data_IF_394275183078
#
_entry.id   IF_394275183078
#
_cell.length_a   1.000
_cell.length_b   1.000
_cell.length_c   1.000
_cell.angle_alpha   90.00
_cell.angle_beta   90.00
_cell.angle_gamma   90.00
#
_symmetry.space_group_name_H-M   'P 1'
#
loop_
_entity.id
_entity.type
_entity.pdbx_description
1 polymer ?
#
# COMPACT_ATOMS: atom_id res chain seq x y z
N UNK A 1 7.21 -0.13 28.51
CA UNK A 1 8.61 -0.73 29.08
C UNK A 1 8.78 0.54 30.31
N UNK A 2 9.23 -0.13 31.14
CA UNK A 2 9.70 0.34 32.38
C UNK A 2 10.90 1.40 32.65
N UNK A 3 10.91 2.34 32.56
CA UNK A 3 12.03 3.37 32.31
C UNK A 3 12.72 4.21 33.97
N UNK A 4 14.11 3.98 34.28
CA UNK A 4 14.54 5.08 35.15
C UNK A 4 14.63 6.38 35.02
N UNK A 5 13.54 6.83 35.24
CA UNK A 5 14.34 8.46 34.61
C UNK A 5 15.11 9.47 35.17
N UNK A 6 14.91 8.80 36.66
CA UNK A 6 15.77 9.62 37.46
C UNK A 6 17.10 8.98 38.10
N UNK A 7 17.74 7.77 37.21
CA UNK A 7 19.66 7.16 38.22
C UNK A 7 19.01 6.06 38.05
N UNK A 8 19.70 5.25 38.44
CA UNK A 8 19.52 3.79 38.61
C UNK A 8 19.00 2.86 39.72
N UNK A 9 18.49 4.49 40.73
CA UNK A 9 17.81 3.87 42.23
C UNK A 9 16.73 4.21 41.92
N UNK A 10 16.24 5.14 41.05
CA UNK A 10 14.84 5.46 40.23
C UNK A 10 13.46 4.10 39.96
N UNK A 11 12.28 4.49 40.44
CA UNK A 11 11.14 3.64 40.31
C UNK A 11 11.27 3.34 38.99
N UNK A 12 10.97 2.25 38.23
CA UNK A 12 10.84 2.39 37.12
C UNK A 12 9.02 2.65 36.33
N UNK A 13 9.00 4.10 36.28
CA UNK A 13 7.78 5.12 35.66
C UNK A 13 7.02 4.16 34.40
N UNK A 14 6.01 4.03 34.29
CA UNK A 14 5.23 3.47 32.81
C UNK A 14 5.87 4.43 31.95
N UNK A 15 5.20 4.50 30.72
CA UNK A 15 5.84 5.21 29.55
C UNK A 15 5.12 6.32 29.41
N UNK A 16 3.13 5.42 29.54
CA UNK A 16 2.62 6.72 29.30
C UNK A 16 2.38 7.89 30.22
N UNK A 17 2.81 7.25 31.34
CA UNK A 17 3.16 8.17 32.79
C UNK A 17 4.22 8.97 32.55
N UNK A 18 5.23 8.81 32.06
CA UNK A 18 6.18 9.74 31.65
C UNK A 18 5.72 10.32 30.54
N UNK A 19 5.30 10.07 29.55
CA UNK A 19 4.18 11.09 28.11
C UNK A 19 3.77 11.89 29.05
N UNK A 20 2.46 11.68 29.91
CA UNK A 20 1.75 12.64 30.64
C UNK A 20 2.23 13.81 31.18
N UNK A 21 3.82 13.39 31.97
CA UNK A 21 4.67 14.48 32.52
C UNK A 21 4.96 15.36 31.75
N UNK A 22 6.06 14.66 30.88
CA UNK A 22 6.68 15.39 29.48
C UNK A 22 5.61 16.43 29.02
N UNK A 23 4.02 16.07 28.82
CA UNK A 23 2.89 17.17 28.17
C UNK A 23 2.84 18.43 28.60
N UNK A 24 3.28 18.56 29.81
CA UNK A 24 3.26 19.93 30.89
C UNK A 24 4.54 20.60 30.36
N UNK A 25 5.41 20.19 30.03
CA UNK A 25 6.60 21.03 29.71
C UNK A 25 6.13 21.58 28.20
N UNK A 26 6.96 22.92 28.16
CA UNK A 26 6.87 23.73 27.03
C UNK A 26 8.07 22.65 25.92
N UNK A 27 7.63 23.22 24.45
CA UNK A 27 8.42 22.62 23.51
C UNK A 27 9.71 23.06 23.14
N UNK A 28 9.69 23.77 23.96
CA UNK A 28 11.96 24.19 23.88
C UNK A 28 12.54 23.72 25.58
N UNK A 29 11.74 22.96 26.32
CA UNK A 29 12.02 22.04 27.49
C UNK A 29 12.44 20.60 27.00
N UNK A 30 10.96 20.40 26.53
CA UNK A 30 11.12 18.98 25.82
C UNK A 30 12.45 18.82 24.67
N UNK A 31 12.75 19.50 23.89
CA UNK A 31 14.02 19.94 22.99
C UNK A 31 15.26 19.44 23.86
N UNK A 32 15.24 20.24 24.63
CA UNK A 32 16.47 20.08 25.85
C UNK A 32 16.66 19.00 26.04
N UNK A 33 15.66 18.27 26.22
CA UNK A 33 15.87 16.98 27.18
C UNK A 33 15.65 15.59 26.09
N UNK A 34 15.64 15.84 24.92
CA UNK A 34 16.66 15.22 23.95
C UNK A 34 17.82 15.03 23.97
N UNK A 35 19.06 15.37 24.51
CA UNK A 35 19.71 15.76 24.31
C UNK A 35 20.65 14.67 25.58
N UNK A 36 19.45 14.57 26.48
CA UNK A 36 20.06 13.54 28.21
C UNK A 36 20.61 12.16 27.83
N UNK A 37 19.38 11.44 26.74
CA UNK A 37 19.97 10.16 26.75
C UNK A 37 19.08 9.48 25.12
N UNK A 38 18.89 8.23 24.69
CA UNK A 38 18.50 7.66 23.86
C UNK A 38 16.97 7.81 24.21
N UNK A 39 17.02 7.35 25.84
CA UNK A 39 15.32 6.81 26.28
C UNK A 39 14.43 8.25 26.22
N UNK A 40 15.21 9.27 26.54
CA UNK A 40 14.48 10.50 26.74
C UNK A 40 14.31 11.02 25.66
N UNK A 41 14.79 10.72 24.55
CA UNK A 41 14.61 11.23 23.07
C UNK A 41 13.52 10.81 22.49
N UNK A 42 13.43 9.42 23.16
CA UNK A 42 12.46 8.46 22.34
C UNK A 42 11.47 8.67 23.10
N UNK A 43 10.89 9.12 24.32
CA UNK A 43 9.75 9.61 25.21
C UNK A 43 9.15 10.70 24.65
N UNK A 44 10.17 11.74 24.36
CA UNK A 44 10.02 13.03 23.98
C UNK A 44 9.44 12.71 22.27
N UNK A 45 9.91 11.98 21.78
CA UNK A 45 8.94 11.86 20.35
C UNK A 45 7.81 11.31 20.63
N UNK A 46 7.72 10.25 21.33
CA UNK A 46 6.00 9.58 21.55
C UNK A 46 5.62 10.85 22.41
N UNK A 47 5.90 11.53 23.16
CA UNK A 47 4.95 12.59 23.52
C UNK A 47 4.77 13.80 22.82
N UNK A 48 5.03 14.12 21.97
CA UNK A 48 5.39 15.36 20.84
C UNK A 48 4.16 14.89 19.31
N UNK A 49 4.28 13.27 19.26
CA UNK A 49 3.56 12.95 18.70
C UNK A 49 2.46 12.54 19.12
N UNK A 50 2.11 12.04 20.15
CA UNK A 50 0.67 11.79 21.17
C UNK A 50 0.20 13.07 20.69
N UNK A 51 0.46 14.45 21.52
CA UNK A 51 0.06 15.51 21.40
C UNK A 51 -0.55 16.20 20.05
N UNK A 52 0.26 15.94 18.98
CA UNK A 52 -0.09 16.43 17.81
C UNK A 52 -1.20 15.71 17.46
N UNK A 53 -1.53 14.29 17.54
CA UNK A 53 -2.73 13.67 16.97
C UNK A 53 -3.67 13.58 18.20
N UNK A 54 -3.81 13.68 19.40
CA UNK A 54 -4.68 13.97 20.83
C UNK A 54 -6.50 14.64 19.71
N UNK A 55 -6.19 15.50 19.03
CA UNK A 55 -7.18 16.39 18.35
C UNK A 55 -8.08 15.49 17.57
N UNK A 56 -6.56 14.74 16.59
CA UNK A 56 -7.83 13.81 15.37
C UNK A 56 -8.03 12.48 16.35
N UNK A 57 -7.20 12.28 16.89
CA UNK A 57 -7.77 10.75 17.80
C UNK A 57 -9.28 11.23 18.29
N UNK A 58 -9.59 12.03 18.88
CA UNK A 58 -10.69 12.52 19.59
C UNK A 58 -11.56 12.71 18.51
N UNK A 59 -11.62 12.62 17.37
CA UNK A 59 -12.92 12.85 16.54
C UNK A 59 -13.41 11.21 16.33
N UNK A 60 -12.65 10.35 16.84
CA UNK A 60 -12.83 8.82 16.58
C UNK A 60 -13.54 8.39 17.90
N UNK A 61 -15.02 7.56 17.85
CA UNK A 61 -15.44 7.24 19.04
C UNK A 61 -15.05 6.66 19.78
N UNK A 62 -13.99 5.14 19.43
CA UNK A 62 -13.67 4.72 20.11
C UNK A 62 -12.54 4.98 21.06
N UNK A 63 -11.77 6.38 20.98
CA UNK A 63 -10.63 7.02 21.07
C UNK A 63 -11.31 8.54 22.29
N UNK A 64 -12.27 8.98 21.50
CA UNK A 64 -12.81 10.62 21.68
C UNK A 64 -13.10 10.98 23.69
N UNK A 65 -13.11 10.32 24.52
CA UNK A 65 -13.03 10.06 25.94
C UNK A 65 -12.08 9.60 26.49
N UNK A 66 -10.46 9.35 25.98
CA UNK A 66 -9.19 8.83 26.60
C UNK A 66 -8.36 9.85 26.54
N UNK A 67 -7.20 10.28 27.66
CA UNK A 67 -6.56 11.16 27.23
C UNK A 67 -5.42 10.32 27.99
N UNK A 68 -4.28 11.32 28.27
CA UNK A 68 -2.74 10.86 29.01
C UNK A 68 -3.48 11.03 30.25
N UNK A 69 -2.47 9.84 30.74
CA UNK A 69 -1.77 9.25 30.34
C UNK A 69 -1.86 7.61 29.50
N UNK A 70 -3.23 7.75 29.65
CA UNK A 70 -4.12 6.45 28.95
C UNK A 70 -3.69 5.76 27.51
N UNK A 71 -4.02 7.11 26.87
CA UNK A 71 -3.62 6.74 25.33
C UNK A 71 -2.48 7.08 25.09
N UNK A 72 -1.65 6.92 23.93
CA UNK A 72 -0.22 7.01 23.76
C UNK A 72 -0.27 7.25 22.17
N UNK A 73 0.46 7.48 21.59
CA UNK A 73 0.61 7.42 20.30
C UNK A 73 2.26 7.56 19.55
N UNK A 74 2.61 6.13 18.66
CA UNK A 74 4.21 6.00 18.19
C UNK A 74 4.00 5.74 16.55
N UNK A 75 5.21 6.56 16.18
CA UNK A 75 4.67 6.89 14.30
C UNK A 75 5.28 4.98 14.07
N UNK A 76 4.48 4.52 13.20
CA UNK A 76 5.06 3.98 12.34
C UNK A 76 5.55 4.05 10.94
N UNK A 77 6.32 3.21 10.35
CA UNK A 77 6.97 3.10 8.97
C UNK A 77 6.42 2.84 8.04
N UNK A 78 6.42 3.94 6.88
CA UNK A 78 5.75 3.15 5.72
C UNK A 78 4.29 4.14 5.36
N UNK A 79 3.90 4.18 4.31
CA UNK A 79 3.68 4.90 3.45
C UNK A 79 4.29 6.33 2.52
N UNK A 80 3.59 6.35 1.15
CA UNK A 80 4.38 7.39 0.76
C UNK A 80 2.93 8.50 0.80
N UNK A 81 1.94 8.00 1.28
CA UNK A 81 0.63 9.15 0.70
C UNK A 81 -0.07 9.39 1.89
N UNK A 82 -0.02 8.35 3.02
CA UNK A 82 -0.72 8.37 3.92
C UNK A 82 0.44 8.46 5.34
N UNK A 83 0.21 8.86 6.31
CA UNK A 83 1.01 8.66 7.66
C UNK A 83 -0.03 7.25 8.81
N UNK A 84 0.81 6.67 9.00
CA UNK A 84 0.13 5.73 10.01
C UNK A 84 0.99 5.69 11.46
N UNK A 85 -0.24 5.13 12.70
CA UNK A 85 0.65 5.39 13.96
C UNK A 85 -0.32 4.45 14.57
N UNK A 86 0.91 3.76 16.06
CA UNK A 86 0.29 2.86 16.57
C UNK A 86 -0.21 3.62 17.77
N UNK A 87 -1.72 3.57 17.78
CA UNK A 87 -2.54 3.97 19.02
C UNK A 87 -2.34 2.78 20.43
N UNK A 88 -1.78 3.66 21.81
CA UNK A 88 -1.86 2.10 22.48
C UNK A 88 -2.84 2.49 23.57
N UNK A 89 -3.72 1.73 23.71
CA UNK A 89 -5.11 2.99 24.90
C UNK A 89 -4.96 1.64 26.11
N UNK A 90 -4.55 1.87 27.33
CA UNK A 90 -4.88 1.40 28.65
C UNK A 90 -6.11 1.69 29.21
N UNK A 91 -6.92 0.33 29.38
CA UNK A 91 -8.05 0.56 30.59
C UNK A 91 -8.20 -0.65 31.25
N UNK A 92 -8.39 0.26 32.36
CA UNK A 92 -8.54 -0.57 33.42
C UNK A 92 -9.95 -1.31 34.08
N UNK A 93 -9.75 -2.48 33.75
CA UNK A 93 -11.35 -3.53 34.33
C UNK A 93 -11.65 -3.74 35.47
N UNK A 94 -13.00 -4.13 35.39
CA UNK A 94 -13.72 -4.03 37.00
C UNK A 94 -12.83 -4.97 37.77
N UNK A 95 -11.75 -5.92 37.22
CA UNK A 95 -11.38 -6.69 38.08
C UNK A 95 -9.65 -5.77 38.75
N UNK A 96 -9.52 -4.29 38.39
CA UNK A 96 -8.66 -3.77 38.67
C UNK A 96 -6.95 -4.18 37.98
N UNK A 97 -7.26 -4.74 36.72
CA UNK A 97 -6.08 -5.19 35.57
C UNK A 97 -6.08 -4.16 34.85
N UNK A 98 -5.35 -4.00 33.93
CA UNK A 98 -5.03 -3.40 32.95
C UNK A 98 -4.79 -4.28 31.90
N UNK A 99 -5.74 -3.40 30.76
CA UNK A 99 -5.86 -4.22 29.39
C UNK A 99 -5.27 -3.69 28.31
N UNK A 100 -4.43 -3.55 27.59
CA UNK A 100 -4.00 -2.30 26.99
C UNK A 100 -4.77 -3.06 25.38
N UNK A 101 -5.66 -2.00 24.64
CA UNK A 101 -5.74 -1.72 23.18
C UNK A 101 -5.08 -1.64 22.37
N UNK A 102 -5.04 -1.99 21.27
CA UNK A 102 -3.88 -1.78 20.18
C UNK A 102 -4.68 -1.11 18.61
N UNK A 103 -3.89 0.15 17.86
CA UNK A 103 -4.50 0.27 16.24
C UNK A 103 -3.36 0.56 15.54
N UNK A 104 -3.52 0.40 14.64
CA UNK A 104 -3.34 1.63 13.43
C UNK A 104 -3.91 2.53 13.23
N UNK A 105 -3.87 3.51 13.44
CA UNK A 105 -4.16 4.70 12.78
C UNK A 105 -3.66 5.44 11.83
N UNK A 106 -4.61 5.64 10.42
CA UNK A 106 -3.99 6.14 8.98
C UNK A 106 -4.53 7.53 8.99
N UNK A 107 -3.69 8.32 8.54
CA UNK A 107 -4.00 9.89 8.23
C UNK A 107 -3.76 9.92 6.54
N UNK A 108 -4.89 10.56 5.97
CA UNK A 108 -4.60 10.43 4.72
C UNK A 108 -2.89 11.91 4.40
N UNK A 109 -2.39 11.70 3.67
CA UNK A 109 -1.64 12.29 2.95
C UNK A 109 -2.07 13.98 2.64
N UNK A 110 -1.62 15.56 2.97
CA UNK A 110 -2.14 16.26 1.96
C UNK A 110 -2.17 16.29 0.64
N UNK A 111 -3.71 16.37 -0.21
CA UNK A 111 -3.76 16.82 -1.02
C UNK A 111 -4.08 15.28 -1.91
N UNK A 112 -3.58 14.29 -1.21
CA UNK A 112 -4.18 12.99 -1.23
C UNK A 112 -5.60 12.77 -2.13
N UNK A 113 -6.68 13.55 -1.65
CA UNK A 113 -8.18 13.60 -2.53
C UNK A 113 -8.28 13.97 -3.38
N UNK A 114 -7.07 14.69 -3.95
CA UNK A 114 -7.68 14.86 -5.66
C UNK A 114 -7.69 14.34 -6.72
N UNK A 115 -7.08 12.75 -6.06
CA UNK A 115 -7.12 11.31 -7.12
C UNK A 115 -7.59 10.34 -6.18
N UNK A 116 -8.21 10.30 -5.03
CA UNK A 116 -8.50 9.28 -4.45
C UNK A 116 -9.82 9.50 -3.66
N UNK A 117 -11.12 8.80 -4.27
CA UNK A 117 -12.44 9.21 -3.60
C UNK A 117 -12.78 8.09 -2.38
N UNK A 118 -12.37 8.71 -0.85
CA UNK A 118 -12.91 8.03 0.04
C UNK A 118 -13.78 7.29 0.92
N UNK A 119 -14.75 7.57 -0.17
CA UNK A 119 -16.07 6.84 -0.01
C UNK A 119 -15.95 5.56 -0.90
N UNK A 120 -15.09 5.31 -2.22
CA UNK A 120 -15.09 3.84 -2.60
C UNK A 120 -13.83 2.89 -1.77
N UNK A 121 -12.67 4.19 -0.99
CA UNK A 121 -11.98 3.42 -0.16
C UNK A 121 -12.49 2.85 1.00
N UNK A 122 -13.61 3.24 1.68
CA UNK A 122 -13.93 2.98 3.22
C UNK A 122 -15.26 1.99 2.44
N UNK A 123 -15.53 2.12 1.58
CA UNK A 123 -16.63 0.89 0.71
C UNK A 123 -15.66 -0.59 0.37
N UNK A 124 -14.74 -0.36 -0.27
CA UNK A 124 -13.97 -1.29 -0.93
C UNK A 124 -12.66 -2.09 0.00
N UNK A 125 -12.49 -1.39 1.28
CA UNK A 125 -11.88 -2.03 2.06
C UNK A 125 -12.50 -2.69 3.21
N UNK A 126 -13.94 -2.35 3.09
CA UNK A 126 -14.65 -2.58 4.10
C UNK A 126 -15.12 -4.46 3.21
N UNK A 127 -15.32 -3.87 2.36
CA UNK A 127 -15.67 -5.42 1.38
C UNK A 127 -14.35 -6.37 1.98
N UNK A 128 -13.10 -6.00 1.68
CA UNK A 128 -11.95 -6.94 1.56
C UNK A 128 -12.11 -7.25 3.03
N UNK A 129 -12.38 -6.35 4.16
CA UNK A 129 -12.39 -7.21 5.38
C UNK A 129 -13.37 -7.89 6.29
N UNK A 130 -14.49 -8.32 4.92
CA UNK A 130 -15.46 -9.18 5.08
C UNK A 130 -14.83 -10.67 4.60
N UNK A 131 -13.99 -10.30 3.44
CA UNK A 131 -13.34 -11.11 3.00
C UNK A 131 -12.13 -11.78 3.51
N UNK A 132 -11.94 -11.03 4.75
CA UNK A 132 -11.11 -11.32 6.15
C UNK A 132 -9.31 -11.31 5.32
N UNK A 133 -9.36 -10.53 4.19
CA UNK A 133 -8.05 -9.89 3.26
C UNK A 133 -7.72 -8.82 3.94
N UNK A 134 -8.15 -7.87 4.26
CA UNK A 134 -7.89 -6.93 5.86
C UNK A 134 -8.12 -6.71 6.67
N UNK A 135 -7.30 -6.10 7.64
CA UNK A 135 -7.45 -5.98 8.90
C UNK A 135 -8.77 -5.50 9.37
N UNK A 136 -9.63 -5.91 10.42
CA UNK A 136 -10.62 -4.97 10.73
C UNK A 136 -10.82 -3.80 11.04
N UNK A 137 -11.17 -3.08 10.41
CA UNK A 137 -11.55 -1.69 10.53
C UNK A 137 -12.84 -1.36 11.61
N UNK A 138 -12.25 -0.54 12.63
CA UNK A 138 -13.52 -0.11 13.86
C UNK A 138 -13.56 1.40 13.39
N UNK A 139 -12.98 2.17 12.74
CA UNK A 139 -13.43 3.70 12.25
C UNK A 139 -12.75 3.71 10.78
N UNK A 140 -13.37 4.77 9.92
CA UNK A 140 -13.19 5.12 8.14
C UNK A 140 -13.95 6.56 8.36
N UNK A 141 -13.90 7.76 8.11
CA UNK A 141 -14.21 8.38 8.24
C UNK A 141 -13.96 8.73 6.53
N UNK A 142 -15.42 8.92 5.56
CA UNK A 142 -15.66 9.04 4.28
C UNK A 142 -15.17 10.46 3.62
N UNK A 143 -15.22 11.23 4.78
CA UNK A 143 -14.83 12.44 3.81
C UNK A 143 -13.32 12.84 4.09
N UNK A 144 -12.24 12.24 4.66
CA UNK A 144 -10.81 12.75 4.77
C UNK A 144 -10.24 11.28 4.77
N UNK A 145 -10.71 10.65 4.93
CA UNK A 145 -10.16 8.77 4.60
C UNK A 145 -9.00 8.72 6.35
N UNK A 146 -9.71 9.28 7.37
CA UNK A 146 -8.96 9.05 8.72
C UNK A 146 -9.79 7.59 9.18
N UNK A 147 -8.39 6.93 9.23
CA UNK A 147 -8.80 5.45 9.48
C UNK A 147 -8.29 5.05 10.77
N UNK A 148 -9.49 4.23 11.28
CA UNK A 148 -8.30 3.08 12.59
C UNK A 148 -9.24 1.90 12.27
N UNK A 149 -7.88 1.26 11.95
CA UNK A 149 -7.86 -0.82 12.31
C UNK A 149 -7.23 -1.37 13.34
N UNK A 150 -7.43 -2.42 14.02
CA UNK A 150 -7.21 -3.13 14.66
C UNK A 150 -5.75 -3.41 14.22
N UNK A 151 -4.80 -3.30 15.76
CA UNK A 151 -3.31 -3.62 15.11
C UNK A 151 -3.25 -5.31 15.12
N UNK A 152 -2.50 -5.52 14.10
CA UNK A 152 -1.98 -7.10 14.15
C UNK A 152 -0.63 -7.42 14.79
N UNK A 153 -1.02 -8.05 15.59
CA UNK A 153 0.20 -8.74 16.66
C UNK A 153 0.67 -9.47 16.22
N UNK A 154 2.15 -9.37 16.68
CA UNK A 154 3.09 -10.50 15.35
C UNK A 154 3.39 -10.61 13.93
N UNK A 155 3.00 -9.22 13.50
CA UNK A 155 2.81 -9.10 11.84
C UNK A 155 4.12 -8.22 11.69
N UNK A 156 4.14 -8.90 10.64
CA UNK A 156 5.45 -8.15 9.22
C UNK A 156 5.15 -7.59 8.23
N UNK A 157 5.81 -6.26 7.71
CA UNK A 157 5.67 -6.41 6.14
C UNK A 157 6.14 -7.63 5.23
N UNK A 158 6.17 -7.68 4.32
CA UNK A 158 6.87 -8.59 4.18
C UNK A 158 8.09 -8.46 3.27
N UNK A 159 9.68 -8.95 3.75
CA UNK A 159 11.00 -8.55 3.61
C UNK A 159 11.35 -9.38 3.00
N UNK A 160 12.82 -9.41 2.68
CA UNK A 160 13.69 -10.28 0.95
C UNK A 160 13.48 -11.64 2.01
N UNK A 161 13.81 -12.09 2.97
CA UNK A 161 13.31 -13.65 3.29
C UNK A 161 11.79 -14.25 3.30
N UNK A 162 10.68 -13.37 3.38
CA UNK A 162 9.74 -13.85 3.13
C UNK A 162 9.14 -14.13 1.80
N UNK A 163 9.78 -12.86 1.03
CA UNK A 163 9.46 -12.64 -1.08
C UNK A 163 10.30 -13.90 -1.14
N UNK A 164 11.87 -14.28 -0.98
CA UNK A 164 12.18 -15.50 -1.23
C UNK A 164 11.34 -16.93 -0.74
N UNK A 165 10.54 -16.90 0.27
CA UNK A 165 9.69 -18.39 0.49
C UNK A 165 8.57 -18.68 -0.50
N UNK A 166 8.85 -19.78 -0.99
CA UNK A 166 7.63 -20.12 -2.34
C UNK A 166 6.79 -20.37 -1.49
N UNK A 167 6.11 -20.47 -0.35
CA UNK A 167 5.02 -20.90 0.51
C UNK A 167 4.14 -19.28 -0.01
N UNK A 168 5.08 -18.50 0.44
CA UNK A 168 4.85 -17.03 0.41
C UNK A 168 4.54 -16.40 -0.39
N UNK A 169 5.17 -16.81 -1.30
CA UNK A 169 4.56 -16.56 -3.02
C UNK A 169 3.84 -16.71 -3.28
N UNK A 170 3.03 -18.33 -3.43
CA UNK A 170 1.84 -19.03 -3.78
C UNK A 170 0.53 -18.21 -2.97
N UNK A 171 0.63 -18.08 -1.54
CA UNK A 171 0.02 -17.45 -0.95
C UNK A 171 -0.20 -15.94 -1.33
N UNK A 172 0.42 -15.16 -1.95
CA UNK A 172 0.40 -14.05 -2.71
C UNK A 172 -0.66 -14.26 -3.77
N UNK A 173 0.06 -14.93 -4.99
CA UNK A 173 -0.74 -15.50 -5.43
C UNK A 173 -2.34 -15.35 -5.74
N UNK A 174 -2.80 -16.66 -4.42
CA UNK A 174 -4.17 -17.02 -3.91
C UNK A 174 -4.93 -16.01 -3.33
N UNK A 175 -3.89 -15.22 -2.79
CA UNK A 175 -4.84 -14.21 -1.94
C UNK A 175 -5.03 -12.70 -2.94
N UNK A 176 -4.18 -12.58 -4.29
CA UNK A 176 -4.70 -11.34 -5.51
C UNK A 176 -5.95 -12.51 -6.18
N UNK A 177 -5.88 -13.35 -6.42
CA UNK A 177 -6.69 -14.43 -6.99
C UNK A 177 -8.23 -14.44 -6.07
N UNK A 178 -8.29 -14.55 -4.83
CA UNK A 178 -9.32 -14.62 -3.98
C UNK A 178 -9.93 -13.48 -3.79
N UNK A 179 -9.45 -11.97 -4.07
CA UNK A 179 -9.78 -10.85 -4.04
C UNK A 179 -10.66 -10.93 -5.79
N UNK A 180 -9.78 -10.93 -6.48
CA UNK A 180 -10.46 -10.85 -8.09
C UNK A 180 -11.48 -11.77 -8.35
N UNK A 181 -11.64 -12.55 -7.81
CA UNK A 181 -12.71 -13.49 -7.98
C UNK A 181 -14.30 -13.28 -6.78
N UNK A 182 -13.75 -12.45 -5.83
CA UNK A 182 -14.91 -11.80 -5.17
C UNK A 182 -15.86 -11.04 -5.91
N UNK A 183 -17.16 -10.05 -5.23
CA UNK A 183 -17.83 -9.37 -5.92
C UNK A 183 -17.57 -7.91 -6.40
N UNK A 184 -17.65 -7.43 -7.22
CA UNK A 184 -17.61 -6.42 -7.97
C UNK A 184 -16.99 -5.19 -7.24
N UNK A 185 -16.39 -4.12 -6.94
CA UNK A 185 -16.33 -2.77 -6.80
C UNK A 185 -17.32 -1.73 -6.96
N UNK A 186 -17.39 -0.70 -6.85
CA UNK A 186 -18.48 0.05 -7.13
C UNK A 186 -17.73 0.78 -8.45
N UNK A 187 -16.56 1.39 -7.97
CA UNK A 187 -15.70 1.86 -8.73
C UNK A 187 -14.68 1.17 -9.82
N UNK A 188 -14.41 2.29 -11.04
CA UNK A 188 -13.69 1.06 -12.25
C UNK A 188 -12.49 2.03 -12.52
N UNK A 189 -11.20 1.50 -12.91
CA UNK A 189 -10.04 1.97 -12.52
C UNK A 189 -9.89 1.91 -14.33
N UNK A 190 -9.61 3.18 -15.18
CA UNK A 190 -8.96 2.29 -16.24
C UNK A 190 -7.63 3.23 -16.45
N UNK A 191 -6.78 2.13 -16.51
CA UNK A 191 -4.93 2.71 -15.81
C UNK A 191 -4.57 3.35 -17.46
N UNK A 192 -5.00 3.33 -18.41
CA UNK A 192 -4.37 3.86 -19.34
C UNK A 192 -5.24 5.65 -19.77
N UNK A 193 -6.74 5.94 -19.39
CA UNK A 193 -6.96 6.74 -19.15
C UNK A 193 -6.53 7.66 -18.11
N UNK A 194 -6.41 7.06 -16.83
CA UNK A 194 -5.68 7.75 -15.88
C UNK A 194 -3.98 8.10 -16.15
N UNK A 195 -3.39 7.43 -16.56
CA UNK A 195 -2.19 7.50 -17.16
C UNK A 195 -1.65 9.11 -17.85
N UNK A 196 -2.65 8.61 -19.13
CA UNK A 196 -3.17 9.87 -20.09
C UNK A 196 -3.06 11.22 -19.58
N UNK A 197 -4.23 11.43 -18.46
CA UNK A 197 -4.65 12.64 -18.03
C UNK A 197 -3.41 13.05 -17.24
N UNK A 198 -2.77 11.88 -16.51
CA UNK A 198 -1.93 12.67 -15.60
C UNK A 198 -0.03 13.33 -16.28
N UNK A 199 0.60 12.51 -17.40
CA UNK A 199 0.78 13.03 -18.07
C UNK A 199 0.75 14.27 -18.39
N UNK A 200 -0.95 14.80 -19.27
CA UNK A 200 -1.15 15.71 -19.50
C UNK A 200 -1.22 17.05 -18.80
N UNK A 201 -1.40 16.07 -17.85
CA UNK A 201 -1.33 17.37 -16.21
C UNK A 201 0.19 17.80 -15.57
N UNK A 202 1.22 16.81 -15.83
CA UNK A 202 2.92 16.82 -16.01
C UNK A 202 3.22 18.27 -16.80
N UNK A 203 2.62 17.73 -18.34
CA UNK A 203 3.11 18.60 -19.58
C UNK A 203 2.76 20.18 -19.59
N UNK A 204 1.34 20.22 -18.93
CA UNK A 204 0.70 21.63 -18.59
C UNK A 204 1.33 22.53 -17.64
N UNK A 205 1.51 21.55 -16.24
CA UNK A 205 2.01 22.34 -15.49
C UNK A 205 3.50 22.63 -15.30
N UNK A 206 4.12 22.16 -15.92
CA UNK A 206 5.85 22.37 -16.22
C UNK A 206 6.46 22.47 -14.99
N UNK A 207 5.80 21.91 -13.70
CA UNK A 207 6.90 21.89 -12.63
C UNK A 207 7.75 20.49 -12.48
N UNK A 208 8.04 20.02 -13.09
CA UNK A 208 8.94 18.56 -13.69
C UNK A 208 9.22 18.63 -14.58
N UNK A 209 11.15 18.72 -14.73
CA UNK A 209 11.46 18.49 -15.74
C UNK A 209 11.23 16.89 -16.59
N UNK A 210 10.50 16.79 -17.76
CA UNK A 210 10.16 15.39 -18.53
C UNK A 210 11.20 15.01 -19.39
N UNK A 211 11.94 14.04 -19.36
CA UNK A 211 12.72 13.71 -20.38
C UNK A 211 12.40 13.89 -21.89
N UNK A 212 12.93 14.00 -22.72
CA UNK A 212 13.01 14.08 -24.32
C UNK A 212 12.06 13.26 -24.61
N UNK A 213 12.05 11.91 -24.57
CA UNK A 213 11.42 11.10 -24.95
C UNK A 213 10.32 10.20 -24.54
N UNK A 214 10.01 11.42 -24.07
CA UNK A 214 8.25 11.21 -23.07
C UNK A 214 7.16 10.61 -24.02
N UNK A 215 7.14 11.92 -25.45
CA UNK A 215 6.07 11.70 -26.40
C UNK A 215 5.88 10.47 -26.95
N UNK A 216 7.63 9.76 -27.07
CA UNK A 216 7.54 8.29 -27.55
C UNK A 216 6.99 7.19 -27.14
N UNK A 217 7.34 7.59 -25.95
CA UNK A 217 7.07 6.67 -24.74
C UNK A 217 5.42 6.29 -24.71
N UNK A 218 4.64 7.77 -24.71
CA UNK A 218 3.32 8.10 -25.10
C UNK A 218 2.47 7.20 -25.61
N UNK A 219 3.31 7.49 -27.00
CA UNK A 219 3.08 7.37 -28.36
C UNK A 219 2.89 5.64 -28.31
N UNK A 220 3.74 4.73 -27.68
CA UNK A 220 3.68 3.57 -27.49
C UNK A 220 3.00 2.79 -26.67
N UNK A 221 2.12 3.94 -25.51
CA UNK A 221 1.31 3.59 -24.41
C UNK A 221 -0.13 3.53 -25.15
N UNK A 222 0.03 3.99 -25.76
CA UNK A 222 -1.29 4.70 -26.96
C UNK A 222 -1.79 2.98 -27.97
N UNK A 223 -0.91 2.59 -28.25
CA UNK A 223 -0.78 1.48 -28.82
C UNK A 223 -0.81 0.48 -28.40
N UNK A 224 -0.49 0.39 -27.31
CA UNK A 224 -0.76 -0.70 -26.40
C UNK A 224 -2.43 -0.83 -26.08
N UNK A 225 -2.69 0.54 -25.52
CA UNK A 225 -3.94 0.84 -25.39
C UNK A 225 -4.73 0.31 -26.54
N UNK A 226 -4.80 0.77 -27.46
CA UNK A 226 -5.51 0.61 -28.78
C UNK A 226 -5.46 -1.03 -29.23
N UNK A 227 -4.51 -2.03 -28.96
CA UNK A 227 -4.46 -3.38 -28.55
C UNK A 227 -5.58 -4.14 -27.69
N UNK A 228 -5.20 -3.58 -26.36
CA UNK A 228 -5.94 -4.25 -25.39
C UNK A 228 -7.61 -4.02 -25.44
N UNK A 229 -7.71 -2.67 -26.26
CA UNK A 229 -9.68 -2.19 -26.06
C UNK A 229 -9.99 -3.12 -27.51
N UNK A 230 -9.49 -3.71 -28.38
CA UNK A 230 -9.93 -4.84 -28.97
C UNK A 230 -10.47 -6.38 -28.11
N UNK A 231 -10.11 -6.22 -27.20
CA UNK A 231 -10.59 -7.24 -26.45
C UNK A 231 -11.63 -7.21 -24.97
N UNK A 232 -12.84 -7.87 -24.77
CA UNK A 232 -13.31 -7.68 -23.80
C UNK A 232 -12.93 -8.66 -22.63
N UNK A 233 -11.78 -7.82 -21.58
CA UNK A 233 -11.83 -7.72 -20.06
C UNK A 233 -12.14 -8.03 -19.18
N UNK A 234 -12.52 -8.93 -18.52
CA UNK A 234 -13.53 -8.93 -17.42
C UNK A 234 -12.61 -8.01 -16.31
N UNK A 235 -13.16 -6.90 -15.85
CA UNK A 235 -13.14 -6.04 -14.89
C UNK A 235 -13.35 -6.66 -13.15
N UNK A 236 -12.50 -7.06 -12.81
CA UNK A 236 -12.73 -7.61 -11.13
C UNK A 236 -12.02 -6.40 -10.54
N UNK A 237 -12.42 -6.80 -9.05
CA UNK A 237 -12.05 -5.98 -7.75
C UNK A 237 -10.55 -6.35 -7.64
N UNK A 238 -9.92 -4.93 -8.14
CA UNK A 238 -8.22 -4.75 -7.89
C UNK A 238 -7.93 -3.92 -6.62
N UNK A 239 -6.65 -4.39 -6.18
CA UNK A 239 -6.09 -2.98 -5.17
C UNK A 239 -5.62 -1.85 -5.42
N UNK A 240 -5.05 -2.56 -6.85
CA UNK A 240 -4.19 -1.43 -7.59
C UNK A 240 -2.94 -1.19 -6.82
N UNK A 241 -2.33 -1.77 -6.20
CA UNK A 241 -1.43 -1.38 -5.29
C UNK A 241 -0.72 -2.39 -4.82
N UNK A 242 -1.18 -2.91 -4.54
CA UNK A 242 -0.49 -4.30 -4.08
C UNK A 242 1.31 -4.60 -3.78
N UNK A 243 2.04 -3.30 -3.14
CA UNK A 243 3.50 -3.58 -3.07
C UNK A 243 3.40 -4.31 -1.74
N UNK A 244 5.44 -5.07 -1.63
CA UNK A 244 5.62 -5.91 -0.79
C UNK A 244 4.73 -5.40 0.86
N UNK A 245 4.89 -4.09 0.87
CA UNK A 245 4.92 -3.41 2.38
C UNK A 245 3.54 -3.15 2.70
N UNK A 246 2.88 -3.67 1.53
CA UNK A 246 0.75 -3.66 2.03
C UNK A 246 0.67 -4.92 2.78
N UNK A 247 1.13 -5.58 2.11
CA UNK A 247 1.10 -7.31 2.87
C UNK A 247 1.61 -7.77 4.13
N UNK A 248 0.94 -8.01 5.03
CA UNK A 248 1.06 -8.11 6.85
C UNK A 248 1.64 -9.51 6.60
N UNK A 249 2.31 -10.29 7.17
CA UNK A 249 2.54 -11.65 7.26
C UNK A 249 2.86 -11.79 8.54
N UNK A 250 1.39 -12.66 9.16
CA UNK A 250 1.34 -12.62 10.93
C UNK A 250 2.17 -14.26 10.94
N UNK A 251 3.74 -14.10 11.93
CA UNK A 251 3.97 -15.01 12.03
C UNK A 251 3.23 -16.11 13.72
N UNK A 252 3.36 -17.51 13.14
CA UNK A 252 2.54 -18.52 13.61
C UNK A 252 1.83 -18.91 13.42
N UNK A 253 0.97 -17.97 12.30
CA UNK A 253 -0.40 -18.56 11.71
C UNK A 253 -0.28 -19.63 11.06
N UNK A 254 -1.01 -20.81 11.75
CA UNK A 254 -0.97 -21.49 10.46
C UNK A 254 -1.27 -21.85 8.97
N UNK A 255 -0.58 -22.26 8.06
CA UNK A 255 -0.60 -21.93 6.92
C UNK A 255 -1.66 -23.05 6.32
N UNK A 256 -3.46 -23.17 6.19
CA UNK A 256 -3.62 -24.19 5.87
C UNK A 256 -3.49 -24.40 4.70
N UNK A 257 -3.94 -25.69 4.34
CA UNK A 257 -3.78 -26.68 3.12
C UNK A 257 -5.64 -26.60 3.02
N UNK A 258 -5.60 -25.67 2.18
CA UNK A 258 -7.41 -25.83 1.34
C UNK A 258 -8.55 -26.00 1.76
N UNK A 259 -8.62 -25.42 2.84
CA UNK A 259 -10.28 -25.04 3.16
C UNK A 259 -10.52 -23.54 4.38
N UNK A 260 -9.69 -22.58 3.90
CA UNK A 260 -10.67 -21.02 4.21
C UNK A 260 -10.07 -20.26 5.33
N UNK A 261 -9.43 -20.34 6.32
CA UNK A 261 -9.06 -19.75 7.14
C UNK A 261 -7.68 -18.69 6.85
N UNK A 262 -7.62 -18.01 5.81
CA UNK A 262 -6.63 -16.74 5.86
C UNK A 262 -5.62 -16.54 6.99
N UNK A 263 -5.31 -17.08 8.11
CA UNK A 263 -4.36 -16.48 9.07
C UNK A 263 -3.12 -16.01 8.66
N UNK A 264 -2.19 -16.23 7.70
CA UNK A 264 -1.13 -15.60 7.22
C UNK A 264 -0.80 -14.47 6.73
N UNK A 265 -1.70 -13.87 5.61
CA UNK A 265 -1.33 -13.02 4.84
C UNK A 265 -2.50 -11.94 5.43
N UNK A 266 -2.45 -10.63 5.58
CA UNK A 266 -3.44 -9.86 4.95
C UNK A 266 -2.92 -8.61 3.87
N UNK A 267 -3.57 -7.97 3.41
CA UNK A 267 -3.66 -6.75 2.28
C UNK A 267 -4.18 -5.68 2.72
N UNK A 268 -3.12 -4.71 3.57
CA UNK A 268 -3.66 -2.78 3.76
C UNK A 268 -3.48 -2.04 2.88
N UNK A 269 -4.06 -0.75 3.08
CA UNK A 269 -3.91 0.37 2.55
C UNK A 269 -4.73 0.40 0.80
N UNK A 270 -6.00 0.32 1.09
CA UNK A 270 -7.53 0.14 -0.12
C UNK A 270 -7.48 1.53 -0.94
N UNK A 271 -6.40 2.43 -0.50
CA UNK A 271 -6.68 4.02 -1.08
C UNK A 271 -6.67 4.02 -2.67
N UNK A 272 -6.07 3.05 -3.47
CA UNK A 272 -6.09 2.38 -5.47
C UNK A 272 -6.94 1.86 -5.48
N UNK A 273 -8.00 1.13 -4.34
CA UNK A 273 -8.44 0.22 -4.91
C UNK A 273 -9.88 0.48 -6.04
N UNK A 274 -10.03 -0.39 -6.58
CA UNK A 274 -11.34 -0.02 -7.52
C UNK A 274 -10.96 -1.78 -8.73
N UNK A 275 -12.24 -1.33 -9.49
CA UNK A 275 -11.81 -2.66 -10.47
C UNK A 275 -11.32 -2.47 -11.87
N UNK A 276 -10.69 -3.60 -11.65
CA UNK A 276 -9.37 -3.69 -12.81
C UNK A 276 -8.93 -4.60 -13.40
N UNK A 277 -8.34 -4.90 -14.70
CA UNK A 277 -7.57 -5.68 -14.89
C UNK A 277 -6.63 -6.59 -13.82
N UNK A 278 -7.07 -7.95 -13.29
CA UNK A 278 -6.82 -8.51 -12.37
C UNK A 278 -5.10 -8.91 -13.01
N UNK A 279 -4.57 -8.60 -14.19
CA UNK A 279 -3.06 -8.71 -14.14
C UNK A 279 -2.28 -7.48 -13.79
N UNK A 280 -3.27 -6.56 -13.50
CA UNK A 280 -2.20 -5.07 -13.19
C UNK A 280 -2.02 -5.59 -11.72
N UNK A 281 -2.71 -5.93 -10.77
CA UNK A 281 -2.30 -6.24 -9.66
C UNK A 281 -1.08 -7.64 -9.65
N UNK A 282 -1.10 -8.12 -10.06
CA UNK A 282 0.01 -9.40 -10.24
C UNK A 282 0.84 -8.86 -10.67
N UNK A 283 0.98 -8.34 -11.76
CA UNK A 283 2.38 -7.59 -12.82
C UNK A 283 2.87 -6.49 -11.90
N UNK A 284 2.13 -5.46 -10.85
CA UNK A 284 2.60 -4.86 -10.13
C UNK A 284 3.08 -5.34 -9.35
N UNK A 285 2.86 -6.35 -8.08
CA UNK A 285 3.41 -7.11 -7.34
C UNK A 285 4.55 -7.50 -7.84
N UNK A 286 4.47 -8.60 -9.20
CA UNK A 286 6.04 -9.15 -9.53
C UNK A 286 7.14 -8.03 -9.76
N UNK A 287 6.74 -6.76 -10.37
CA UNK A 287 7.66 -5.96 -10.46
C UNK A 287 8.06 -5.23 -8.68
N UNK A 288 7.49 -4.57 -8.26
CA UNK A 288 7.62 -4.31 -6.51
C UNK A 288 8.41 -5.48 -5.61
N UNK A 289 8.55 -6.65 -6.13
CA UNK A 289 8.65 -7.59 -5.03
C UNK A 289 10.18 -7.96 -6.07
N UNK A 290 10.49 -7.21 -7.41
CA UNK A 290 11.71 -7.58 -7.71
C UNK A 290 11.58 -9.11 -8.26
N UNK A 291 11.17 -9.63 -8.45
CA UNK A 291 10.76 -11.24 -8.52
C UNK A 291 11.70 -11.27 -10.09
N UNK A 292 12.57 -12.46 -9.55
CA UNK A 292 13.05 -12.98 -10.92
C UNK A 292 12.04 -14.06 -11.32
N UNK A 293 12.81 -14.92 -12.51
CA UNK A 293 11.77 -15.45 -13.45
C UNK A 293 11.28 -16.81 -13.22
N UNK A 294 11.80 -17.53 -11.95
CA UNK A 294 11.06 -18.62 -11.18
C UNK A 294 10.30 -18.07 -10.25
N UNK A 295 10.25 -17.04 -9.50
CA UNK A 295 9.14 -16.50 -8.41
C UNK A 295 8.31 -16.11 -8.90
N UNK A 296 8.58 -15.18 -10.36
CA UNK A 296 7.29 -14.82 -11.15
C UNK A 296 6.32 -15.72 -11.74
N UNK A 297 7.18 -17.22 -12.31
CA UNK A 297 6.16 -18.37 -12.60
C UNK A 297 5.39 -18.75 -11.59
N UNK A 298 6.12 -18.88 -9.99
CA UNK A 298 5.92 -19.55 -9.26
C UNK A 298 4.45 -18.89 -8.58
N UNK A 299 4.33 -17.85 -8.54
CA UNK A 299 3.01 -16.53 -8.34
C UNK A 299 2.11 -16.72 -9.47
N UNK A 300 2.27 -16.68 -10.65
CA UNK A 300 1.67 -16.25 -12.01
C UNK A 300 1.22 -18.02 -11.91
N UNK A 301 1.54 -19.12 -11.86
CA UNK A 301 0.95 -20.43 -11.44
C UNK A 301 0.02 -20.72 -9.89
N UNK A 302 -0.22 -20.00 -9.33
CA UNK A 302 -0.79 -19.50 -8.25
C UNK A 302 -1.54 -19.29 -8.19
N UNK A 303 -1.90 -18.28 -9.09
CA UNK A 303 -2.73 -17.28 -9.18
C UNK A 303 -3.53 -17.53 -10.70
N UNK A 304 -3.43 -18.32 -11.53
CA UNK A 304 -3.76 -18.97 -12.79
C UNK A 304 -3.54 -20.53 -12.75
N UNK A 305 -3.23 -20.79 -12.28
CA UNK A 305 -3.13 -22.81 -12.15
C UNK A 305 -1.97 -22.90 -13.23
N UNK A 306 -2.68 -23.34 -14.59
CA UNK A 306 -1.94 -23.86 -15.58
C UNK A 306 -1.08 -22.64 -16.32
N UNK A 307 0.06 -22.34 -16.64
CA UNK A 307 0.40 -21.08 -17.53
C UNK A 307 0.51 -21.14 -18.99
N UNK A 308 0.21 -20.64 -19.86
CA UNK A 308 0.40 -20.45 -20.96
C UNK A 308 0.49 -19.00 -21.89
N UNK A 309 0.78 -19.33 -22.89
CA UNK A 309 1.87 -18.45 -23.95
C UNK A 309 0.97 -17.41 -24.18
N UNK A 310 -0.39 -17.53 -23.89
CA UNK A 310 -1.08 -16.14 -23.76
C UNK A 310 -0.68 -15.08 -22.50
N UNK A 311 -1.30 -15.96 -21.20
CA UNK A 311 -1.10 -15.12 -20.12
C UNK A 311 0.39 -14.73 -19.82
N UNK A 312 1.53 -15.48 -19.96
CA UNK A 312 2.83 -14.80 -20.29
C UNK A 312 3.28 -13.79 -21.55
N UNK A 313 2.76 -13.36 -22.62
CA UNK A 313 2.41 -12.39 -23.48
C UNK A 313 1.58 -10.78 -22.88
N UNK A 314 0.46 -11.56 -22.17
CA UNK A 314 0.03 -10.21 -21.55
C UNK A 314 0.20 -10.06 -20.33
N UNK A 315 0.90 -10.54 -19.50
CA UNK A 315 2.21 -10.28 -18.24
C UNK A 315 3.26 -9.22 -18.65
N UNK A 316 3.52 -9.53 -19.66
CA UNK A 316 4.54 -8.75 -20.43
C UNK A 316 4.44 -7.40 -21.13
N UNK A 317 3.24 -7.35 -21.74
CA UNK A 317 2.25 -6.05 -21.89
C UNK A 317 2.08 -5.34 -20.76
N UNK A 318 1.53 -5.84 -19.77
CA UNK A 318 1.53 -5.24 -18.57
C UNK A 318 2.74 -4.73 -17.59
N UNK A 319 4.03 -5.49 -17.85
CA UNK A 319 5.25 -4.64 -17.12
C UNK A 319 5.34 -3.42 -17.58
N UNK A 320 5.42 -2.81 -18.90
CA UNK A 320 5.65 -1.55 -19.25
C UNK A 320 4.24 -0.75 -18.83
N UNK A 321 3.04 -0.96 -18.35
CA UNK A 321 1.66 -0.06 -18.27
C UNK A 321 2.31 0.24 -16.67
N UNK A 322 2.68 -1.04 -15.99
CA UNK A 322 2.72 -0.58 -14.67
C UNK A 322 4.00 0.18 -14.04
N UNK A 323 5.28 -0.06 -14.94
CA UNK A 323 6.10 0.63 -14.35
C UNK A 323 5.91 2.29 -15.07
N UNK A 324 5.00 2.47 -16.22
CA UNK A 324 4.84 4.02 -16.63
C UNK A 324 3.96 4.44 -15.52
N UNK A 325 2.86 4.29 -14.58
CA UNK A 325 1.54 4.49 -14.48
C UNK A 325 2.63 4.87 -13.15
N UNK A 326 3.47 3.92 -12.51
CA UNK A 326 4.64 4.38 -11.12
C UNK A 326 5.36 5.58 -11.51
N UNK A 327 5.64 5.73 -12.89
CA UNK A 327 6.50 6.85 -12.96
C UNK A 327 5.83 7.91 -13.25
N UNK A 328 4.61 7.80 -13.50
CA UNK A 328 3.74 9.58 -14.12
C UNK A 328 2.94 9.63 -12.68
N UNK A 329 2.45 8.80 -11.38
CA UNK A 329 2.23 8.58 -10.10
C UNK A 329 3.78 9.94 -9.54
N UNK A 330 4.95 9.33 -9.59
CA UNK A 330 6.18 9.79 -8.62
C UNK A 330 6.29 11.51 -9.20
N UNK A 331 6.32 11.86 -10.70
CA UNK A 331 6.15 12.61 -11.27
C UNK A 331 5.38 13.77 -10.31
N UNK A 332 4.09 13.35 -10.67
CA UNK A 332 2.49 14.02 -9.80
C UNK A 332 3.31 14.17 -8.67
N UNK A 333 3.65 13.46 -7.30
CA UNK A 333 3.96 13.77 -6.12
C UNK A 333 4.86 14.98 -6.07
N UNK A 334 6.07 14.53 -7.11
CA UNK A 334 6.82 15.40 -7.43
C UNK A 334 6.95 17.27 -7.27
N UNK A 335 5.47 17.09 -8.21
CA UNK A 335 4.85 18.41 -8.73
C UNK A 335 4.18 19.14 -8.05
N UNK A 336 3.31 18.13 -6.97
CA UNK A 336 2.35 18.30 -5.72
C UNK A 336 3.34 18.64 -4.39
N UNK A 337 4.33 18.40 -4.15
CA UNK A 337 5.28 18.87 -3.21
C UNK A 337 4.61 18.64 -2.49
N UNK A 338 4.19 16.67 -2.30
CA UNK A 338 3.62 16.23 -0.84
C UNK A 338 5.07 15.69 -0.18
N UNK A 339 4.62 16.30 1.38
CA UNK A 339 5.17 16.05 2.57
C UNK A 339 5.59 14.68 3.10
N UNK A 340 4.91 13.76 2.73
CA UNK A 340 4.45 12.53 3.84
C UNK A 340 5.97 11.71 3.61
N UNK A 341 6.88 11.73 2.23
CA UNK A 341 7.99 11.24 2.36
C UNK A 341 8.97 11.88 1.92
N UNK A 342 10.49 11.78 2.29
CA UNK A 342 11.58 12.75 1.24
C UNK A 342 11.08 12.91 -0.10
N UNK A 343 11.58 14.08 -0.33
CA UNK A 343 11.48 14.45 -1.92
C UNK A 343 12.03 13.10 -2.80
N UNK A 344 13.38 12.89 -2.45
CA UNK A 344 14.14 12.39 -2.59
C UNK A 344 13.66 10.61 -3.02
N UNK A 345 12.55 9.86 -2.52
CA UNK A 345 12.18 9.07 -2.63
C UNK A 345 11.74 8.63 -3.72
N UNK A 346 10.65 9.80 -3.85
CA UNK A 346 9.81 9.83 -5.20
C UNK A 346 10.61 9.89 -6.08
N UNK A 347 11.70 11.03 -5.88
CA UNK A 347 12.49 10.79 -7.36
C UNK A 347 13.23 10.28 -7.78
N UNK A 348 13.89 8.80 -6.48
CA UNK A 348 14.42 7.51 -7.01
C UNK A 348 12.97 6.75 -7.34
N UNK A 349 12.54 6.63 -7.44
CA UNK A 349 11.56 5.59 -8.05
C UNK A 349 10.90 6.20 -8.87
N UNK A 350 10.35 7.61 -9.41
CA UNK A 350 10.15 7.78 -10.62
C UNK A 350 11.61 7.88 -11.75
N UNK A 351 12.47 8.01 -11.37
CA UNK A 351 13.74 7.09 -11.87
C UNK A 351 13.78 5.88 -12.46
N UNK A 352 13.66 5.48 -11.59
CA UNK A 352 13.94 3.79 -11.53
C UNK A 352 12.70 2.90 -12.25
N UNK A 353 11.64 3.46 -12.06
CA UNK A 353 10.35 3.33 -12.93
C UNK A 353 10.32 3.68 -14.34
N UNK A 354 11.11 5.04 -14.36
CA UNK A 354 11.64 5.27 -16.06
C UNK A 354 12.64 4.02 -16.93
N UNK A 355 13.25 4.01 -16.73
CA UNK A 355 14.18 2.94 -16.87
C UNK A 355 13.66 1.92 -16.97
N UNK A 356 13.05 1.28 -15.91
CA UNK A 356 12.26 0.09 -16.19
C UNK A 356 11.06 -0.20 -17.61
N UNK A 357 10.59 0.85 -17.36
CA UNK A 357 9.69 1.26 -18.56
C UNK A 357 10.50 1.10 -20.08
N UNK A 358 11.33 1.66 -20.38
CA UNK A 358 12.31 1.81 -21.12
C UNK A 358 12.87 0.19 -21.56
N UNK A 359 13.45 -0.36 -20.70
CA UNK A 359 13.83 -2.02 -20.49
C UNK A 359 12.85 -2.72 -21.01
N UNK A 360 11.52 -2.97 -20.47
CA UNK A 360 10.66 -3.71 -20.61
C UNK A 360 9.85 -3.41 -22.33
N UNK A 361 10.03 -1.73 -22.81
CA UNK A 361 9.55 -1.66 -24.16
C UNK A 361 10.88 -2.10 -25.19
N UNK A 362 11.77 -2.25 -24.67
CA UNK A 362 13.02 -3.01 -25.60
C UNK A 362 13.25 -4.16 -25.19
N UNK A 363 12.66 -5.06 -24.63
CA UNK A 363 13.13 -6.00 -24.38
C UNK A 363 12.25 -7.09 -25.33
N UNK A 364 13.08 -8.71 -25.42
CA UNK A 364 12.77 -9.60 -26.67
C UNK A 364 11.22 -10.02 -26.29
N UNK A 365 10.61 -10.04 -25.21
CA UNK A 365 9.53 -10.67 -24.53
C UNK A 365 8.22 -9.76 -25.08
N UNK A 366 8.91 -8.17 -24.89
CA UNK A 366 7.76 -7.67 -25.28
C UNK A 366 7.54 -7.20 -26.71
N UNK A 367 8.60 -7.71 -27.22
CA UNK A 367 8.56 -7.51 -29.20
C UNK A 367 7.55 -8.82 -29.18
N UNK A 368 7.90 -9.80 -28.48
CA UNK A 368 7.66 -11.40 -28.71
C UNK A 368 5.67 -11.35 -28.39
N UNK A 369 5.44 -10.85 -27.51
CA UNK A 369 4.16 -10.25 -26.80
C UNK A 369 3.06 -9.49 -27.77
N UNK A 370 3.66 -8.67 -27.89
CA UNK A 370 3.37 -7.36 -28.92
C UNK A 370 2.39 -8.58 -30.51
N UNK A 371 3.39 -9.23 -30.69
CA UNK A 371 3.65 -9.59 -32.33
C UNK A 371 2.75 -10.89 -31.90
N UNK A 372 2.56 -11.84 -30.85
CA UNK A 372 1.63 -12.80 -30.59
C UNK A 372 0.18 -12.23 -30.09
N UNK A 373 -0.14 -11.39 -29.78
CA UNK A 373 -1.32 -10.76 -29.07
C UNK A 373 -1.89 -10.19 -30.29
N UNK A 374 -1.21 -9.57 -31.23
CA UNK A 374 -1.41 -8.80 -32.52
C UNK A 374 -2.20 -9.93 -33.55
N UNK A 375 -1.07 -11.05 -33.72
CA UNK A 375 -1.52 -12.26 -34.30
C UNK A 375 -2.86 -12.99 -33.77
N UNK A 376 -3.28 -12.92 -32.87
CA UNK A 376 -4.44 -13.28 -32.23
C UNK A 376 -5.60 -12.41 -33.47
N UNK A 377 -5.70 -11.15 -33.16
CA UNK A 377 -6.95 -10.06 -33.77
C UNK A 377 -6.65 -10.21 -34.82
N UNK A 378 -5.67 -11.02 -35.65
CA UNK A 378 -5.36 -11.16 -37.32
C UNK A 378 -6.09 -12.24 -37.72
N UNK A 379 -6.28 -13.48 -36.61
CA UNK A 379 -7.03 -14.71 -37.05
C UNK A 379 -8.51 -14.99 -37.11
N UNK A 380 -8.61 -15.47 -38.18
CA UNK A 380 -10.19 -15.62 -38.91
C UNK A 380 -11.20 -15.91 -37.44
N UNK A 381 -10.68 -16.71 -36.37
CA UNK A 381 -11.16 -17.24 -35.40
C UNK A 381 -11.74 -16.23 -34.11
N UNK A 382 -10.66 -15.09 -34.12
CA UNK A 382 -10.58 -13.90 -33.27
C UNK A 382 -12.43 -13.38 -33.00
N UNK A 383 -12.45 -13.43 -31.56
CA UNK A 383 -14.16 -13.62 -30.76
C UNK A 383 -13.92 -12.05 -30.09
N UNK A 384 -12.99 -11.39 -29.90
CA UNK A 384 -12.83 -10.03 -28.93
C UNK A 384 -12.65 -10.84 -27.19
N UNK A 385 -12.46 -11.76 -26.88
CA UNK A 385 -12.33 -12.49 -25.51
C UNK A 385 -11.00 -12.70 -25.31
N UNK A 386 -10.32 -12.32 -24.70
CA UNK A 386 -9.02 -11.79 -23.82
C UNK A 386 -9.11 -13.88 -23.76
N UNK A 387 -8.05 -14.47 -23.92
CA UNK A 387 -8.29 -15.95 -24.18
C UNK A 387 -7.29 -16.78 -22.85
N UNK A 388 -7.94 -15.85 -21.33
CA UNK A 388 -7.69 -16.88 -20.20
C UNK A 388 -8.71 -16.11 -18.68
#
# INVERSE_FOLDING_TARGET
MKLRFFGSDSLPLDEGLCVYILSFLKPKERQNLTLVSKEWRSVIKTTEHTLALLPTMQRIPQLCDHRLPRIISKPLSGGMTNGTSLVELDVVNRKAKVETYKWALRIAGKGSSAFIKRQDEAHNAKQATDLCLNVDIDFFDEEDGLQLTRYLENSQPLNNALLANPQVIQAIGLTLKRLHQSDAFQNTIDVFSRNTELLKKLIAGGQVVLPMDIDAIGGIMVKIESLFRQYRIKMVPCHNDPTPSNFLWVENAEIPSFSGLQAGLKLIDWEYSGNNDGLMDVVYFVSNAKYDEKQETLLLAAYFGDLNDAILAWCAMYKPVVEWWITLWSWTQIANKTDVCELKAYQDLAQSCYEKTKVFLASEDFAWAIKFIEADTLDSSFNSNRPF
#
